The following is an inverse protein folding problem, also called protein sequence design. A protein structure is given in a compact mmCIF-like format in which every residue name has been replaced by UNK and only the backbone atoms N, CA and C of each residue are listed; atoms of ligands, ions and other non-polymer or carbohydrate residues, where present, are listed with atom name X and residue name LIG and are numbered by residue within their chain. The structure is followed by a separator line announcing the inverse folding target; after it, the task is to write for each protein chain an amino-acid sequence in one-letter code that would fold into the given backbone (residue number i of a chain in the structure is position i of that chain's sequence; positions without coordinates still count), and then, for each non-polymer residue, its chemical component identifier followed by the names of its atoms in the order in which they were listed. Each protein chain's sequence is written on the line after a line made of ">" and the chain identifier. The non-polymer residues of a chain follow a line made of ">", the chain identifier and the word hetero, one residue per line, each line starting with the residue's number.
data_IF_763098325741
#
_entry.id   IF_763098325741
#
_cell.length_a   1.000
_cell.length_b   1.000
_cell.length_c   1.000
_cell.angle_alpha   90.00
_cell.angle_beta   90.00
_cell.angle_gamma   90.00
#
_symmetry.space_group_name_H-M   'P 1'
#
loop_
_entity.id
_entity.type
_entity.pdbx_description
1 polymer ?
#
# COMPACT_ATOMS: atom_id res chain seq x y z
N UNK A 1 -2.88 14.34 7.76
CA UNK A 1 -1.92 15.03 7.54
C UNK A 1 -0.65 13.49 7.46
N UNK A 2 -0.28 12.47 6.21
CA UNK A 2 0.57 12.10 6.17
C UNK A 2 1.85 12.70 7.27
N UNK A 3 2.33 11.66 7.78
CA UNK A 3 3.60 11.76 9.08
C UNK A 3 4.64 12.14 7.83
N UNK A 4 5.64 13.02 8.15
CA UNK A 4 6.85 13.28 7.36
C UNK A 4 6.85 14.23 6.19
N UNK A 5 5.67 14.49 5.81
CA UNK A 5 5.46 15.04 4.61
C UNK A 5 5.70 13.72 3.19
N UNK A 6 5.05 12.65 3.42
CA UNK A 6 4.45 11.62 2.08
C UNK A 6 3.43 12.56 1.98
N UNK A 7 3.36 12.52 0.42
CA UNK A 7 1.93 12.81 -0.48
C UNK A 7 2.03 12.45 -1.65
N UNK A 8 2.80 11.40 -1.81
CA UNK A 8 2.02 10.52 -3.18
C UNK A 8 2.78 8.97 -3.02
N UNK A 9 2.15 7.97 -3.52
CA UNK A 9 1.86 6.59 -3.45
C UNK A 9 3.19 5.58 -3.87
N UNK A 10 3.18 6.43 -5.45
CA UNK A 10 4.67 5.73 -6.22
C UNK A 10 5.50 6.78 -5.59
N UNK A 11 6.58 6.52 -5.04
CA UNK A 11 7.83 7.46 -4.47
C UNK A 11 9.38 7.28 -4.71
N UNK A 12 8.99 6.43 -6.17
CA UNK A 12 10.50 6.15 -6.63
C UNK A 12 10.67 4.90 -7.23
N UNK A 13 12.66 4.59 -7.33
CA UNK A 13 12.91 3.20 -7.78
C UNK A 13 12.58 3.22 -9.21
N UNK A 14 11.97 2.61 -10.02
CA UNK A 14 11.16 2.43 -11.30
C UNK A 14 10.55 3.10 -11.14
N UNK A 15 10.29 3.72 -12.76
CA UNK A 15 9.32 4.59 -12.92
C UNK A 15 8.72 4.13 -14.75
N UNK A 16 7.92 3.59 -14.55
CA UNK A 16 7.15 2.60 -15.66
C UNK A 16 6.10 4.34 -16.36
N UNK A 17 6.01 4.17 -17.41
CA UNK A 17 4.82 5.24 -18.06
C UNK A 17 4.63 4.42 -19.44
N UNK A 18 3.30 3.62 -19.12
CA UNK A 18 2.56 4.22 -18.40
C UNK A 18 2.46 3.25 -17.32
N UNK A 19 2.44 3.57 -15.96
CA UNK A 19 2.14 3.03 -14.56
C UNK A 19 1.08 1.92 -14.87
N UNK A 20 1.47 0.67 -14.42
CA UNK A 20 0.64 -0.70 -14.59
C UNK A 20 -0.78 -0.60 -13.91
N UNK A 21 -2.23 -0.01 -13.95
CA UNK A 21 -2.99 -0.03 -12.64
C UNK A 21 -4.26 -0.88 -13.43
N UNK A 22 -5.41 -1.20 -12.23
CA UNK A 22 -6.48 -1.87 -12.26
C UNK A 22 -7.09 -0.87 -11.77
N UNK A 23 -8.77 -0.67 -12.46
CA UNK A 23 -9.49 -0.08 -11.91
C UNK A 23 -10.46 -0.97 -11.06
N UNK A 24 -11.62 -0.71 -10.03
CA UNK A 24 -12.63 -1.13 -10.10
C UNK A 24 -12.94 -0.24 -8.82
N UNK A 25 -14.25 -0.90 -7.82
CA UNK A 25 -14.53 -0.46 -7.04
C UNK A 25 -14.26 -0.44 -5.63
N UNK A 26 -14.45 0.55 -4.66
CA UNK A 26 -13.82 -0.14 -3.23
C UNK A 26 -14.93 -0.82 -2.74
N UNK A 27 -14.54 -2.09 -2.24
CA UNK A 27 -15.13 -2.73 -1.66
C UNK A 27 -15.90 -2.09 0.03
N UNK A 28 -14.88 -1.21 0.92
CA UNK A 28 -15.11 -0.20 2.01
C UNK A 28 -14.25 0.94 1.67
N UNK A 29 -14.57 1.67 2.53
CA UNK A 29 -13.26 2.84 2.80
C UNK A 29 -12.03 2.60 2.99
N UNK A 30 -11.51 3.10 1.95
CA UNK A 30 -9.97 2.30 1.48
C UNK A 30 -9.10 3.86 1.52
N UNK A 31 -8.05 3.81 2.15
CA UNK A 31 -7.34 5.12 2.35
C UNK A 31 -5.74 4.46 0.88
N UNK A 32 -6.06 5.76 0.73
CA UNK A 32 -4.77 5.43 -0.55
C UNK A 32 -3.42 4.84 0.41
N UNK A 33 -2.44 4.02 -0.25
CA UNK A 33 -1.91 3.24 0.22
C UNK A 33 -2.02 2.01 0.73
N UNK A 34 -3.16 1.78 1.12
CA UNK A 34 -3.37 -0.12 1.30
C UNK A 34 -3.42 -0.71 0.00
N UNK A 35 -2.66 -2.39 0.91
CA UNK A 35 -2.50 -3.58 0.12
C UNK A 35 -3.37 -3.82 -0.07
N UNK A 36 -4.02 -4.28 -1.70
CA UNK A 36 -5.53 -5.43 -1.46
C UNK A 36 -5.44 -5.97 -2.90
N UNK A 37 -6.47 -6.27 -3.43
CA UNK A 37 -6.91 -7.21 -4.59
C UNK A 37 -8.30 -6.73 -4.89
N UNK A 38 -8.72 -7.35 -6.03
CA UNK A 38 -10.03 -7.37 -6.79
C UNK A 38 -10.60 -8.66 -6.42
N UNK A 39 -11.69 -8.52 -5.75
CA UNK A 39 -11.80 -9.61 -5.12
C UNK A 39 -12.89 -10.02 -6.79
N UNK A 40 -13.50 -12.07 -6.57
CA UNK A 40 -14.88 -12.01 -7.37
C UNK A 40 -15.90 -11.29 -7.68
N UNK A 41 -15.92 -10.18 -6.59
CA UNK A 41 -17.08 -9.22 -7.20
C UNK A 41 -16.60 -7.68 -7.69
N UNK A 42 -15.37 -7.89 -7.95
CA UNK A 42 -14.89 -6.34 -9.37
C UNK A 42 -14.58 -5.68 -8.30
N UNK A 43 -14.40 -5.17 -6.38
CA UNK A 43 -14.22 -4.74 -5.80
C UNK A 43 -12.73 -4.79 -5.01
N UNK A 44 -12.05 -3.66 -5.02
CA UNK A 44 -10.93 -3.55 -4.46
C UNK A 44 -10.95 -3.92 -2.82
N UNK A 45 -10.83 -5.01 -2.54
CA UNK A 45 -10.53 -5.75 -0.78
C UNK A 45 -9.05 -5.46 -0.62
N UNK A 46 -9.42 -4.77 0.91
CA UNK A 46 -7.95 -5.16 1.80
C UNK A 46 -7.14 -6.74 1.53
N UNK A 47 -5.76 -6.53 1.98
CA UNK A 47 -5.36 -8.32 1.43
C UNK A 47 -5.55 -8.53 3.18
N UNK A 48 -5.88 -9.48 3.85
CA UNK A 48 -5.94 -9.77 4.95
C UNK A 48 -4.65 -10.48 5.62
N UNK A 49 -4.06 -11.06 4.96
CA UNK A 49 -2.05 -11.79 5.19
C UNK A 49 -1.45 -11.32 3.99
N UNK A 50 -1.87 -11.05 2.67
CA UNK A 50 -0.84 -10.99 1.30
C UNK A 50 -0.54 -12.25 0.71
N UNK A 51 -1.63 -13.33 1.92
CA UNK A 51 -1.67 -15.15 0.59
C UNK A 51 -2.93 -15.01 0.04
N UNK A 52 -3.35 -14.05 -0.47
CA UNK A 52 -4.53 -14.63 -1.55
C UNK A 52 -3.76 -14.84 -2.45
N UNK A 53 -4.51 -15.70 -3.26
CA UNK A 53 -4.28 -16.58 -4.76
C UNK A 53 -5.13 -14.55 -5.51
N UNK A 54 -4.03 -13.72 -5.45
CA UNK A 54 -4.61 -12.95 -6.41
C UNK A 54 -3.61 -11.96 -6.60
N UNK A 55 -3.70 -11.19 -7.43
CA UNK A 55 -2.77 -10.46 -7.70
C UNK A 55 -2.63 -9.03 -6.40
N UNK A 56 -1.51 -8.88 -6.04
CA UNK A 56 -1.85 -7.28 -5.06
C UNK A 56 -1.22 -6.21 -5.19
N UNK A 57 -2.47 -4.83 -5.67
CA UNK A 57 -2.35 -3.66 -5.78
C UNK A 57 -2.24 -2.46 -4.33
N UNK A 58 -1.60 -2.09 -4.86
CA UNK A 58 -1.19 -0.80 -3.92
C UNK A 58 -2.19 0.63 -4.44
N UNK A 59 -3.43 0.55 -3.10
CA UNK A 59 -4.52 1.77 -3.64
C UNK A 59 -3.84 3.02 -3.76
N UNK A 60 -3.48 3.61 -5.00
CA UNK A 60 -3.29 4.96 -5.29
C UNK A 60 -4.19 5.71 -4.86
N UNK A 61 -3.66 7.16 -4.78
CA UNK A 61 -4.80 8.43 -4.29
C UNK A 61 -5.26 8.68 -5.75
N UNK A 62 -6.85 9.17 -5.35
CA UNK A 62 -7.49 9.91 -6.78
C UNK A 62 -7.39 11.17 -6.70
N UNK A 63 -6.48 11.50 -7.59
CA UNK A 63 -5.94 12.68 -8.36
C UNK A 63 -6.94 13.19 -9.48
N UNK A 64 -7.75 12.54 -9.64
CA UNK A 64 -9.00 12.59 -10.44
C UNK A 64 -9.41 13.83 -9.35
N UNK A 65 -10.06 13.27 -8.64
CA UNK A 65 -11.12 14.01 -7.79
C UNK A 65 -10.60 15.09 -6.52
N UNK A 66 -8.93 15.25 -6.90
CA UNK A 66 -8.32 16.06 -5.96
C UNK A 66 -7.69 15.40 -4.56
N UNK A 67 -8.37 14.01 -4.22
CA UNK A 67 -7.98 13.49 -3.09
C UNK A 67 -6.53 13.29 -2.54
N UNK A 68 -5.91 13.99 -1.03
CA UNK A 68 -4.60 13.73 -1.17
C UNK A 68 -4.45 12.15 -0.33
N UNK A 69 -3.04 12.14 -0.29
CA UNK A 69 -3.19 10.61 0.12
C UNK A 69 -3.82 10.41 1.47
N UNK A 70 -3.96 11.50 2.11
CA UNK A 70 -5.11 11.40 3.74
C UNK A 70 -6.34 10.93 3.66
N UNK A 71 -7.18 10.96 2.63
CA UNK A 71 -8.39 11.31 2.16
C UNK A 71 -8.99 9.90 1.81
N UNK A 72 -9.68 8.83 2.51
CA UNK A 72 -10.62 7.61 2.12
C UNK A 72 -11.20 7.64 1.11
N UNK A 73 -11.12 6.85 -0.10
CA UNK A 73 -12.00 6.76 -1.32
C UNK A 73 -13.17 5.82 -0.29
N UNK A 74 -14.24 6.41 -0.26
CA UNK A 74 -15.32 5.50 0.22
C UNK A 74 -15.40 4.49 -0.73
N UNK A 75 -16.21 3.94 0.47
CA UNK A 75 -17.01 2.46 -0.60
C UNK A 75 -17.95 2.68 -1.84
N UNK A 76 -17.54 1.43 -2.86
CA UNK A 76 -18.42 1.75 -4.11
C UNK A 76 -18.32 2.58 -4.77
N UNK A 77 -16.86 3.43 -4.58
CA UNK A 77 -16.63 4.53 -5.58
C UNK A 77 -14.89 4.10 -5.87
N UNK A 78 -14.46 4.57 -7.37
CA UNK A 78 -13.22 4.00 -7.75
C UNK A 78 -12.10 4.12 -7.12
N UNK A 79 -11.58 2.74 -7.00
CA UNK A 79 -9.92 2.72 -6.37
C UNK A 79 -9.27 2.52 -7.95
N UNK A 80 -8.00 3.07 -8.17
CA UNK A 80 -6.78 2.81 -8.79
C UNK A 80 -6.21 2.21 -8.29
N UNK A 81 -6.32 0.70 -7.96
CA UNK A 81 -5.23 -0.07 -8.04
C UNK A 81 -3.72 -0.25 -8.45
N UNK A 82 -2.45 0.22 -8.24
CA UNK A 82 -0.75 -0.11 -8.83
C UNK A 82 -0.64 -1.13 -8.73
N UNK A 83 -0.07 -1.91 -9.71
CA UNK A 83 0.38 -2.91 -9.75
C UNK A 83 1.75 -3.12 -9.76
N UNK A 84 2.14 -3.53 -8.44
CA UNK A 84 3.70 -3.36 -7.54
C UNK A 84 4.71 -4.11 -9.02
N UNK A 85 5.79 -3.21 -9.63
CA UNK A 85 6.92 -3.89 -10.11
C UNK A 85 7.99 -3.92 -9.26
N UNK A 86 9.14 -4.76 -9.59
CA UNK A 86 10.51 -5.28 -9.02
C UNK A 86 11.16 -3.74 -9.00
N UNK A 87 11.31 -3.23 -8.03
CA UNK A 87 12.32 -2.16 -7.44
C UNK A 87 11.28 -0.75 -7.75
N UNK A 88 10.40 -0.75 -8.13
CA UNK A 88 9.28 0.66 -7.21
C UNK A 88 9.36 0.44 -5.70
N UNK A 89 9.53 1.72 -5.49
CA UNK A 89 9.29 2.38 -4.26
C UNK A 89 7.73 2.78 -4.11
N UNK A 90 7.04 2.16 -2.96
CA UNK A 90 5.76 2.62 -2.82
C UNK A 90 5.47 2.94 -1.29
N UNK A 91 4.96 4.10 -1.11
CA UNK A 91 4.31 4.54 0.27
C UNK A 91 2.77 3.55 0.51
N UNK A 92 3.41 2.87 1.56
CA UNK A 92 2.13 2.14 2.04
C UNK A 92 1.37 2.28 3.59
N UNK A 93 0.31 1.62 4.13
CA UNK A 93 -0.22 2.23 5.07
C UNK A 93 0.89 0.84 5.83
N UNK A 94 1.11 1.42 7.00
CA UNK A 94 1.85 0.45 7.97
C UNK A 94 1.35 0.32 9.42
N UNK A 95 1.29 -0.67 10.01
CA UNK A 95 0.34 -0.88 11.50
C UNK A 95 1.64 0.31 12.71
N UNK A 96 0.99 0.42 13.44
CA UNK A 96 2.13 1.47 14.69
C UNK A 96 2.91 0.73 14.83
N UNK A 97 4.16 1.42 15.02
CA UNK A 97 5.88 0.00 15.27
C UNK A 97 7.32 1.26 14.83
N UNK A 98 7.87 0.61 14.58
CA UNK A 98 9.56 1.06 14.77
C UNK A 98 10.02 0.61 13.25
N UNK A 99 10.31 0.64 12.29
CA UNK A 99 10.62 0.40 11.03
C UNK A 99 12.48 0.52 11.00
N UNK A 100 13.22 -0.37 10.49
CA UNK A 100 14.50 -0.22 9.77
C UNK A 100 14.57 -0.53 8.59
N UNK A 101 15.50 -0.49 7.59
CA UNK A 101 15.79 -0.27 6.60
C UNK A 101 16.09 -1.60 6.47
N UNK A 102 15.47 -2.10 5.38
CA UNK A 102 15.39 -3.61 5.14
C UNK A 102 14.86 -4.40 5.84
N UNK A 103 13.69 -4.36 6.93
CA UNK A 103 13.01 -5.05 7.27
C UNK A 103 12.33 -5.96 6.51
N UNK A 104 12.11 -7.03 7.00
CA UNK A 104 10.97 -8.10 6.31
C UNK A 104 9.55 -7.54 6.69
N UNK A 105 8.51 -7.10 5.75
CA UNK A 105 7.21 -6.95 6.20
C UNK A 105 6.24 -8.06 6.02
N UNK A 106 5.50 -8.20 6.74
CA UNK A 106 4.05 -8.89 6.15
C UNK A 106 3.03 -8.08 5.89
N UNK A 107 1.94 -8.45 5.60
CA UNK A 107 0.63 -7.72 5.16
C UNK A 107 -0.48 -8.15 6.78
N UNK A 108 -1.43 -7.11 6.90
CA UNK A 108 -2.12 -7.02 8.16
C UNK A 108 -3.48 -6.93 7.84
N UNK A 109 -4.55 -6.76 7.14
CA UNK A 109 -5.17 -6.00 6.93
C UNK A 109 -5.33 -4.88 5.61
N UNK A 110 -4.48 -5.02 5.25
CA UNK A 110 -4.19 -4.08 3.79
C UNK A 110 -2.94 -2.91 4.38
N UNK A 111 -2.68 -3.59 5.78
CA UNK A 111 -1.55 -2.71 6.10
C UNK A 111 -0.05 -3.31 6.46
N UNK A 112 1.24 -2.68 6.56
CA UNK A 112 2.11 -3.67 6.35
C UNK A 112 2.77 -4.04 8.11
N UNK A 113 3.08 -4.76 8.56
CA UNK A 113 3.61 -4.91 9.79
C UNK A 113 4.76 -6.02 9.62
N UNK A 114 5.45 -5.97 11.01
CA UNK A 114 6.68 -6.50 11.03
C UNK A 114 6.77 -8.27 10.35
N UNK A 115 6.71 -8.87 9.86
CA UNK A 115 6.91 -10.01 10.16
C UNK A 115 7.15 -10.85 10.50
N UNK A 116 6.26 -11.75 11.29
CA UNK A 116 6.41 -12.88 12.52
C UNK A 116 7.21 -14.54 11.50
N UNK A 117 7.46 -15.13 11.86
CA UNK A 117 8.43 -15.97 11.58
C UNK A 117 7.76 -16.70 10.57
N UNK A 118 6.25 -17.08 10.76
CA UNK A 118 5.90 -18.38 9.47
C UNK A 118 5.00 -17.39 8.64
N UNK A 119 4.82 -16.12 8.44
CA UNK A 119 4.53 -14.98 7.84
C UNK A 119 4.88 -15.01 6.21
N UNK A 120 3.72 -14.26 5.26
CA UNK A 120 4.46 -14.27 4.05
C UNK A 120 5.01 -12.82 4.06
N UNK A 121 6.51 -12.93 3.20
CA UNK A 121 6.94 -11.83 3.68
C UNK A 121 6.82 -10.95 2.22
N UNK A 122 6.20 -9.96 1.95
CA UNK A 122 5.43 -9.16 0.90
C UNK A 122 6.52 -7.90 0.56
N UNK A 123 7.32 -7.36 1.83
CA UNK A 123 7.97 -6.15 0.91
C UNK A 123 8.83 -6.20 2.12
N UNK A 124 9.92 -5.00 2.02
CA UNK A 124 11.12 -4.43 2.95
C UNK A 124 10.60 -3.21 2.83
N UNK A 125 11.26 -2.97 4.33
CA UNK A 125 11.66 -1.29 4.64
C UNK A 125 12.56 -0.32 3.79
N UNK A 126 12.07 0.96 2.81
CA UNK A 126 13.01 1.24 2.49
C UNK A 126 12.94 2.89 3.20
N UNK A 127 13.63 3.01 4.29
CA UNK A 127 13.53 4.16 4.97
C UNK A 127 15.04 4.57 5.21
N UNK A 128 15.38 5.72 5.07
CA UNK A 128 16.51 5.81 5.34
C UNK A 128 17.47 5.70 6.53
N UNK A 129 16.28 5.98 7.41
CA UNK A 129 16.72 5.96 9.15
C UNK A 129 15.62 5.06 9.66
N UNK A 130 16.13 5.20 10.84
CA UNK A 130 14.37 4.44 11.52
C UNK A 130 13.58 5.44 11.74
N UNK A 131 12.21 4.73 11.51
CA UNK A 131 10.91 5.72 11.33
C UNK A 131 9.79 4.77 12.12
N UNK A 132 9.52 5.52 13.35
CA UNK A 132 8.01 5.55 13.70
C UNK A 132 6.66 5.86 13.07
N UNK A 133 5.93 4.54 12.68
CA UNK A 133 4.92 4.86 12.31
C UNK A 133 3.38 4.80 13.80
N UNK A 134 2.19 5.66 13.29
CA UNK A 134 1.42 4.96 13.54
C UNK A 134 0.69 4.31 13.50
N UNK A 135 -0.91 3.94 13.43
CA UNK A 135 -1.63 2.47 12.70
C UNK A 135 -2.18 4.00 11.61
N UNK A 136 -1.70 3.16 10.53
CA UNK A 136 -2.38 4.17 9.13
C UNK A 136 -1.41 5.21 8.60
N UNK A 137 0.07 5.50 9.40
CA UNK A 137 1.34 6.21 8.60
C UNK A 137 1.35 5.33 7.43
N UNK A 138 2.12 6.12 6.33
CA UNK A 138 2.49 5.91 5.46
C UNK A 138 4.28 5.53 5.25
N UNK A 139 4.40 4.47 5.00
CA UNK A 139 6.35 3.70 5.26
C UNK A 139 6.59 3.49 4.03
N UNK A 140 7.29 4.20 3.17
CA UNK A 140 8.11 3.52 2.75
C UNK A 140 8.27 2.40 2.06
N UNK A 141 8.28 1.83 1.36
CA UNK A 141 8.74 0.17 0.99
C UNK A 141 9.14 0.03 -0.33
N UNK A 142 10.14 -1.51 -0.42
CA UNK A 142 10.14 -2.16 -1.98
C UNK A 142 9.06 -3.39 -1.76
N UNK A 143 8.26 -3.80 -2.88
CA UNK A 143 7.99 -5.12 -3.18
C UNK A 143 8.76 -6.14 -3.53
N UNK A 144 8.10 -7.34 -3.15
CA UNK A 144 9.00 -8.74 -3.04
C UNK A 144 8.64 -9.05 -4.77
#
# INVERSE_FOLDING_TARGET
>A
MAKDGKHIIHAGGVFPNPLLNREGAAAASTPPGTIGFFSSADKFTASVAGNEAAILYVANKDYLRCLSVDDAIPAGELVVGIQPLPGMFLNVRAAAGTYTKGQALSIANGRVKVAAGDESVRCYVEEDKSYTTAAGDLLRVVIK
#
